data_IF_792189724657
#
_entry.id   IF_792189724657
#
_cell.length_a   1.000
_cell.length_b   1.000
_cell.length_c   1.000
_cell.angle_alpha   90.00
_cell.angle_beta   90.00
_cell.angle_gamma   90.00
#
_symmetry.space_group_name_H-M   'P 1'
#
loop_
_entity.id
_entity.type
_entity.pdbx_description
1 polymer ?
#
# COMPACT_ATOMS: atom_id res chain seq x y z
N UNK A 1 5.14 14.35 3.61
CA UNK A 1 4.63 13.50 1.99
C UNK A 1 3.59 14.47 1.36
N UNK A 2 3.98 15.22 -0.14
CA UNK A 2 2.85 15.95 -0.84
C UNK A 2 1.74 14.50 -1.02
N UNK A 3 0.58 14.87 -0.68
CA UNK A 3 -0.42 13.89 -1.03
C UNK A 3 -1.01 14.55 -2.32
N UNK A 4 -0.26 13.69 -3.31
CA UNK A 4 -1.44 13.36 -4.90
C UNK A 4 -2.79 12.60 -4.74
N UNK A 5 -3.39 12.66 -5.17
CA UNK A 5 -4.91 12.18 -5.65
C UNK A 5 -3.93 10.04 -5.55
N UNK A 6 -5.14 9.79 -4.47
CA UNK A 6 -4.57 8.21 -4.30
C UNK A 6 -5.40 7.46 -5.40
N UNK A 7 -5.56 5.92 -5.65
CA UNK A 7 -6.14 5.52 -6.73
C UNK A 7 -7.64 5.50 -6.30
N UNK A 8 -7.79 5.30 -5.20
CA UNK A 8 -9.10 5.43 -4.58
C UNK A 8 -10.05 6.84 -4.56
N UNK A 9 -9.60 7.94 -4.87
CA UNK A 9 -9.92 9.17 -5.30
C UNK A 9 -10.57 9.20 -6.97
N UNK A 10 -9.08 8.84 -7.47
CA UNK A 10 -9.30 9.18 -8.65
C UNK A 10 -10.50 7.70 -9.25
N UNK A 11 -10.18 6.46 -8.91
CA UNK A 11 -11.88 5.32 -9.03
C UNK A 11 -13.12 6.41 -8.62
N UNK A 12 -13.19 7.40 -7.74
CA UNK A 12 -13.93 7.10 -7.10
C UNK A 12 -14.96 9.04 -7.80
N UNK A 13 -13.91 9.57 -8.47
CA UNK A 13 -14.07 10.69 -9.51
C UNK A 13 -14.36 10.13 -10.78
N UNK A 14 -13.92 9.09 -11.69
CA UNK A 14 -14.55 8.32 -12.96
C UNK A 14 -15.87 7.57 -12.63
N UNK A 15 -15.76 6.80 -11.55
CA UNK A 15 -17.10 6.49 -11.37
C UNK A 15 -18.50 7.60 -11.18
N UNK A 16 -18.02 8.81 -10.96
CA UNK A 16 -18.59 10.35 -10.48
C UNK A 16 -18.62 11.17 -12.35
N UNK A 17 -17.52 11.35 -13.02
CA UNK A 17 -17.79 11.07 -14.26
C UNK A 17 -18.71 10.09 -15.14
N UNK A 18 -18.96 9.08 -14.80
CA UNK A 18 -19.03 7.64 -14.89
C UNK A 18 -18.62 6.92 -16.80
N UNK A 19 -17.92 7.24 -16.14
CA UNK A 19 -16.71 6.29 -17.28
C UNK A 19 -15.31 6.17 -16.81
N UNK A 20 -14.64 5.41 -17.00
CA UNK A 20 -13.32 4.98 -16.64
C UNK A 20 -12.27 5.59 -17.36
N UNK A 21 -11.57 6.97 -16.38
CA UNK A 21 -10.74 7.65 -16.52
C UNK A 21 -9.73 7.62 -16.23
N UNK A 22 -8.79 8.76 -17.20
CA UNK A 22 -7.15 8.53 -16.75
C UNK A 22 -7.06 9.90 -16.20
N UNK A 23 -6.07 10.55 -15.24
CA UNK A 23 -6.23 11.18 -14.99
C UNK A 23 -4.56 11.91 -15.00
N UNK A 24 -4.29 12.81 -15.83
CA UNK A 24 -2.91 13.43 -16.08
C UNK A 24 -2.95 14.78 -15.17
N UNK A 25 -1.56 14.80 -14.46
CA UNK A 25 -1.44 16.05 -13.47
C UNK A 25 -0.63 17.13 -14.89
N UNK A 26 -1.55 18.17 -14.88
CA UNK A 26 -1.18 19.10 -15.57
C UNK A 26 -0.42 20.44 -15.14
N UNK A 27 -1.11 20.84 -13.76
CA UNK A 27 -0.83 21.73 -12.86
C UNK A 27 -0.66 21.68 -11.40
N UNK A 28 0.43 22.03 -10.76
CA UNK A 28 0.40 22.42 -9.11
C UNK A 28 1.21 22.74 -8.88
N UNK A 29 0.15 23.66 -7.63
CA UNK A 29 0.59 25.25 -7.40
C UNK A 29 2.08 25.06 -6.43
N UNK A 30 2.33 24.29 -6.00
CA UNK A 30 3.85 23.76 -5.33
C UNK A 30 5.34 23.28 -5.91
N UNK A 31 4.67 22.95 -7.22
CA UNK A 31 5.52 22.91 -8.15
C UNK A 31 5.82 23.77 -9.06
N UNK A 32 4.31 24.42 -9.54
CA UNK A 32 4.73 25.74 -10.86
C UNK A 32 4.53 26.61 -10.30
N UNK A 33 4.66 27.24 -9.38
CA UNK A 33 4.21 28.72 -8.25
C UNK A 33 2.57 28.70 -8.90
N UNK A 34 1.61 30.12 -8.11
CA UNK A 34 0.84 30.88 -7.84
C UNK A 34 0.64 31.49 -9.02
N UNK A 35 1.15 31.41 -9.97
CA UNK A 35 1.09 32.56 -10.98
C UNK A 35 -0.10 32.21 -12.08
N UNK A 36 -0.90 33.28 -12.66
CA UNK A 36 -1.88 32.81 -13.52
C UNK A 36 -1.35 32.17 -15.12
N UNK A 37 -0.18 32.87 -15.11
CA UNK A 37 0.05 32.90 -16.47
C UNK A 37 0.72 31.33 -16.65
N UNK A 38 1.33 30.67 -15.75
CA UNK A 38 1.66 29.57 -15.53
C UNK A 38 0.35 28.49 -15.54
N UNK A 39 -0.63 28.75 -14.85
CA UNK A 39 -1.77 27.75 -15.06
C UNK A 39 -2.38 27.91 -16.30
N UNK A 40 -2.75 29.12 -16.92
CA UNK A 40 -2.90 29.29 -18.74
C UNK A 40 -2.27 28.15 -19.75
N UNK A 41 -0.55 28.43 -19.42
CA UNK A 41 0.39 27.60 -20.06
C UNK A 41 0.12 26.62 -20.10
N UNK A 42 -0.08 25.51 -18.65
CA UNK A 42 -0.52 24.30 -18.62
C UNK A 42 -1.86 23.86 -19.09
N UNK A 43 -2.67 24.66 -18.60
CA UNK A 43 -4.31 24.40 -18.55
C UNK A 43 -5.38 24.53 -19.56
N UNK A 44 -5.25 25.91 -20.31
CA UNK A 44 -5.79 26.27 -21.63
C UNK A 44 -5.88 25.16 -22.41
N UNK A 45 -7.09 24.96 -22.72
CA UNK A 45 -7.65 24.10 -24.53
C UNK A 45 -7.50 22.90 -24.18
N UNK A 46 -6.54 22.06 -23.17
CA UNK A 46 -6.63 20.52 -23.18
C UNK A 46 -7.50 19.56 -22.83
N UNK A 47 -8.58 20.48 -22.29
CA UNK A 47 -10.54 19.33 -22.80
C UNK A 47 -10.75 19.03 -21.29
N UNK A 48 -11.43 18.16 -20.28
CA UNK A 48 -12.16 18.35 -19.07
C UNK A 48 -11.04 18.02 -18.62
N UNK A 49 -11.00 18.39 -17.07
CA UNK A 49 -10.14 18.72 -15.99
C UNK A 49 -11.01 18.56 -14.90
N UNK A 50 -10.12 17.95 -13.78
CA UNK A 50 -10.25 17.88 -12.02
C UNK A 50 -9.27 18.72 -11.46
N UNK A 51 -10.23 19.88 -10.94
CA UNK A 51 -9.17 20.51 -9.82
C UNK A 51 -9.30 19.89 -8.24
N UNK A 52 -8.23 19.73 -7.49
CA UNK A 52 -8.40 19.14 -6.24
C UNK A 52 -7.54 20.35 -5.13
N UNK A 53 -8.23 20.61 -4.56
CA UNK A 53 -7.76 21.37 -3.14
C UNK A 53 -7.09 20.76 -2.24
N UNK A 54 -6.18 21.08 -1.64
CA UNK A 54 -5.86 20.25 0.00
C UNK A 54 -6.15 21.28 1.10
N UNK A 55 -6.95 21.34 1.53
CA UNK A 55 -6.95 22.50 2.52
C UNK A 55 -5.75 21.95 3.62
N UNK A 56 -5.46 23.33 4.35
CA UNK A 56 -5.33 22.98 5.77
C UNK A 56 -5.18 22.72 6.86
N UNK A 57 -6.38 22.06 6.80
CA UNK A 57 -7.18 21.19 8.09
C UNK A 57 -7.65 19.28 7.57
N UNK A 58 -6.78 19.00 6.85
CA UNK A 58 -6.46 18.29 5.39
C UNK A 58 -8.00 17.70 5.17
N UNK A 59 -8.56 18.56 4.81
CA UNK A 59 -10.04 18.20 3.78
C UNK A 59 -9.48 18.31 2.10
N UNK A 60 -9.79 17.37 1.79
CA UNK A 60 -9.50 17.52 0.52
C UNK A 60 -11.22 17.68 -0.60
N UNK A 61 -11.32 18.50 -1.24
CA UNK A 61 -12.24 18.76 -2.12
C UNK A 61 -12.12 19.54 -3.32
N UNK A 62 -13.14 19.24 -4.74
CA UNK A 62 -12.73 20.17 -6.14
C UNK A 62 -13.93 20.53 -6.78
N UNK A 63 -13.31 20.57 -8.32
CA UNK A 63 -14.51 20.36 -9.19
C UNK A 63 -14.08 19.39 -10.04
N UNK A 64 -14.64 18.91 -11.20
CA UNK A 64 -15.12 18.58 -12.31
C UNK A 64 -15.52 19.56 -13.03
N UNK A 65 -15.04 20.30 -14.27
CA UNK A 65 -15.54 20.55 -15.69
C UNK A 65 -15.43 19.78 -17.04
N UNK A 66 -16.35 19.55 -18.05
CA UNK A 66 -16.34 18.72 -18.83
C UNK A 66 -15.52 19.82 -20.22
N UNK A 67 -15.74 20.87 -20.19
CA UNK A 67 -15.10 22.06 -20.84
C UNK A 67 -13.92 22.44 -20.61
N UNK A 68 -13.19 22.80 -21.92
CA UNK A 68 -11.76 23.40 -21.44
C UNK A 68 -11.62 24.54 -20.83
N UNK A 69 -10.68 24.51 -19.99
CA UNK A 69 -10.35 25.95 -19.56
C UNK A 69 -9.92 27.23 -20.67
N UNK A 70 -9.83 28.41 -20.75
CA UNK A 70 -9.52 29.11 -21.43
C UNK A 70 -9.69 30.74 -20.53
N UNK A 71 -9.17 31.74 -21.96
CA UNK A 71 -9.42 32.94 -21.35
C UNK A 71 -9.62 33.91 -22.30
N UNK A 72 -11.37 33.65 -22.18
CA UNK A 72 -12.05 34.15 -23.32
C UNK A 72 -12.36 35.32 -22.69
N UNK A 73 -12.76 35.64 -21.22
CA UNK A 73 -13.09 36.40 -20.67
C UNK A 73 -14.68 36.48 -20.01
N UNK A 74 -15.89 35.12 -19.85
CA UNK A 74 -16.69 35.03 -19.33
C UNK A 74 -16.89 33.77 -18.40
N UNK A 75 -18.37 34.31 -18.07
CA UNK A 75 -19.08 32.88 -17.39
C UNK A 75 -19.62 31.63 -18.30
N UNK A 76 -19.55 30.87 -18.28
CA UNK A 76 -19.77 29.29 -18.90
C UNK A 76 -20.48 28.43 -17.98
N UNK A 77 -21.54 27.42 -18.97
CA UNK A 77 -22.54 26.79 -18.26
C UNK A 77 -21.53 25.23 -18.81
N UNK A 78 -21.49 24.46 -17.60
CA UNK A 78 -21.17 23.15 -18.06
C UNK A 78 -22.36 22.64 -17.21
N UNK A 79 -23.45 21.22 -17.72
CA UNK A 79 -24.56 20.64 -17.35
C UNK A 79 -23.81 19.23 -17.08
N UNK A 80 -22.88 18.69 -16.66
CA UNK A 80 -21.57 17.86 -16.42
C UNK A 80 -21.55 18.15 -15.57
N UNK A 81 -20.80 19.58 -15.02
CA UNK A 81 -19.67 19.87 -14.03
C UNK A 81 -20.60 19.49 -13.07
N UNK A 82 -19.24 19.10 -11.73
CA UNK A 82 -19.98 18.95 -10.83
C UNK A 82 -18.72 19.58 -9.67
N UNK A 83 -19.40 20.24 -7.95
CA UNK A 83 -18.24 20.08 -6.73
C UNK A 83 -18.44 18.62 -6.50
N UNK A 84 -17.17 18.43 -5.54
CA UNK A 84 -17.03 17.48 -4.86
C UNK A 84 -16.40 17.39 -3.28
N UNK A 85 -16.54 16.87 -2.46
CA UNK A 85 -15.57 16.43 -1.36
C UNK A 85 -15.00 15.33 -1.63
N UNK A 86 -13.95 14.52 -1.43
CA UNK A 86 -13.36 13.18 -1.04
C UNK A 86 -12.55 12.80 0.27
N UNK A 87 -12.45 13.98 0.90
CA UNK A 87 -11.92 13.58 2.67
C UNK A 87 -12.71 14.85 3.30
N UNK A 88 -12.73 14.60 4.45
CA UNK A 88 -12.32 15.69 5.69
C UNK A 88 -12.18 14.94 7.15
N UNK A 89 -11.80 15.88 7.29
CA UNK A 89 -10.33 15.97 8.61
C UNK A 89 -9.68 14.66 8.07
N UNK A 90 -9.06 14.42 6.95
CA UNK A 90 -8.10 13.26 6.50
C UNK A 90 -9.04 11.87 6.51
N UNK A 91 -10.24 12.09 6.78
CA UNK A 91 -11.30 10.78 6.82
C UNK A 91 -11.62 10.50 5.05
N UNK A 92 -12.06 9.45 4.28
CA UNK A 92 -12.42 9.45 3.22
C UNK A 92 -13.74 9.51 3.47
N UNK A 93 -14.55 10.65 2.61
CA UNK A 93 -16.20 10.84 2.99
C UNK A 93 -16.82 11.53 1.62
N UNK A 94 -16.77 10.67 0.27
CA UNK A 94 -16.85 11.36 -0.75
C UNK A 94 -18.27 11.89 -1.00
N UNK A 95 -18.52 12.64 -1.31
CA UNK A 95 -19.68 13.31 -1.46
C UNK A 95 -19.77 14.19 -3.29
N UNK A 96 -20.66 13.46 -3.84
CA UNK A 96 -20.82 15.13 -5.46
C UNK A 96 -21.73 15.56 -5.29
N UNK A 97 -21.68 16.61 -5.73
CA UNK A 97 -22.34 17.73 -5.42
C UNK A 97 -22.72 18.48 -7.26
N UNK A 98 -23.88 17.84 -7.51
CA UNK A 98 -24.43 17.78 -9.17
C UNK A 98 -24.34 19.27 -9.48
N UNK A 99 -24.18 19.39 -10.70
CA UNK A 99 -24.94 21.00 -11.10
C UNK A 99 -26.60 21.21 -11.01
N UNK A 100 -26.98 22.28 -10.83
CA UNK A 100 -28.55 22.50 -10.55
C UNK A 100 -28.99 23.61 -11.83
N UNK A 101 -28.18 24.67 -11.64
CA UNK A 101 -28.74 25.66 -12.77
C UNK A 101 -27.76 26.79 -13.02
N UNK A 102 -27.47 27.87 -14.39
CA UNK A 102 -26.76 28.96 -14.41
C UNK A 102 -25.23 28.39 -14.53
N UNK A 103 -24.69 29.64 -14.96
CA UNK A 103 -22.96 29.52 -14.45
C UNK A 103 -22.72 28.91 -13.79
N UNK A 104 -21.36 27.70 -14.59
CA UNK A 104 -20.46 27.12 -13.66
C UNK A 104 -19.38 26.82 -13.53
N UNK A 105 -18.73 27.99 -14.33
CA UNK A 105 -16.71 28.17 -14.32
C UNK A 105 -17.25 29.48 -15.16
N UNK A 106 -15.50 30.32 -14.51
CA UNK A 106 -15.36 31.44 -15.60
C UNK A 106 -14.15 31.31 -16.01
N UNK A 107 -13.87 31.95 -17.17
CA UNK A 107 -13.04 31.58 -18.48
C UNK A 107 -12.44 32.91 -18.38
N UNK A 108 -11.22 33.50 -17.66
CA UNK A 108 -10.79 34.69 -17.51
C UNK A 108 -8.91 34.58 -17.53
N UNK A 109 -8.26 35.17 -18.21
CA UNK A 109 -6.85 35.46 -18.15
C UNK A 109 -5.97 35.94 -16.64
N UNK A 110 -6.92 36.42 -15.91
CA UNK A 110 -6.51 36.99 -14.68
C UNK A 110 -6.53 35.74 -13.24
N UNK A 111 -7.17 34.85 -14.05
CA UNK A 111 -7.79 33.63 -12.56
C UNK A 111 -7.70 32.05 -13.48
N UNK A 112 -7.12 31.32 -12.48
CA UNK A 112 -6.59 30.35 -12.15
C UNK A 112 -8.30 29.53 -12.53
N UNK A 113 -8.37 27.58 -12.22
CA UNK A 113 -9.51 26.84 -11.85
C UNK A 113 -10.18 28.17 -11.02
N UNK A 114 -11.72 28.13 -12.02
CA UNK A 114 -12.76 29.24 -11.54
C UNK A 114 -13.82 28.36 -11.23
N UNK A 115 -14.71 27.80 -10.22
CA UNK A 115 -16.06 27.25 -10.59
C UNK A 115 -16.53 28.47 -9.12
N UNK A 116 -17.93 28.85 -9.78
CA UNK A 116 -18.66 29.97 -9.40
C UNK A 116 -18.98 29.64 -8.17
N UNK A 117 -18.70 28.39 -6.97
CA UNK A 117 -18.89 28.13 -5.65
C UNK A 117 -17.55 27.78 -4.75
N UNK A 118 -16.61 27.73 -5.99
CA UNK A 118 -15.39 27.63 -5.65
C UNK A 118 -14.24 28.13 -6.29
N UNK A 119 -13.42 29.22 -5.41
CA UNK A 119 -12.42 30.08 -6.62
C UNK A 119 -11.13 29.71 -6.05
N UNK A 120 -10.01 29.90 -6.90
CA UNK A 120 -8.78 29.22 -6.80
C UNK A 120 -7.79 30.94 -6.78
N UNK A 121 -7.37 31.10 -7.69
CA UNK A 121 -5.99 31.78 -8.17
C UNK A 121 -6.77 32.94 -8.61
N UNK A 122 -6.61 34.16 -7.97
CA UNK A 122 -7.08 35.62 -8.60
C UNK A 122 -5.91 36.52 -8.63
N UNK A 123 -5.37 36.74 -9.97
CA UNK A 123 -3.99 37.53 -9.96
C UNK A 123 -2.79 36.63 -9.20
N UNK A 124 -1.17 36.93 -9.07
CA UNK A 124 -0.44 35.96 -8.48
C UNK A 124 -0.36 35.87 -7.13
N UNK A 125 -0.47 34.91 -6.84
CA UNK A 125 -0.56 34.94 -5.06
C UNK A 125 0.90 33.62 -5.23
N UNK A 126 1.24 34.39 -4.03
CA UNK A 126 2.30 34.10 -2.99
C UNK A 126 1.45 32.75 -1.70
N UNK A 127 3.04 32.14 -1.26
CA UNK A 127 2.41 31.50 0.16
C UNK A 127 2.48 32.67 1.11
N UNK A 128 1.73 31.75 2.20
CA UNK A 128 1.29 33.15 3.53
C UNK A 128 2.45 31.89 4.56
N UNK A 129 2.67 32.82 6.10
CA UNK A 129 3.40 32.17 6.84
C UNK A 129 5.09 31.36 6.57
N UNK A 130 5.44 30.67 7.85
CA UNK A 130 6.73 29.73 7.27
C UNK A 130 6.74 28.55 7.30
N UNK A 131 7.33 27.64 6.37
CA UNK A 131 7.89 26.26 6.59
C UNK A 131 7.86 25.85 7.63
N UNK A 132 7.07 24.89 7.90
CA UNK A 132 6.45 23.83 7.32
C UNK A 132 4.91 24.35 6.88
N UNK A 133 4.15 25.60 8.01
CA UNK A 133 2.96 25.28 7.25
C UNK A 133 2.70 26.36 6.48
N UNK A 134 3.07 26.77 6.17
CA UNK A 134 3.06 27.93 4.65
C UNK A 134 1.89 27.17 3.85
N UNK A 135 0.87 28.19 3.44
CA UNK A 135 -0.25 27.96 2.79
C UNK A 135 -0.43 29.17 1.72
N UNK A 136 -1.22 28.42 0.62
CA UNK A 136 -1.95 29.86 -0.12
C UNK A 136 -3.40 30.33 0.04
N UNK A 137 -3.46 31.34 0.23
CA UNK A 137 -4.67 31.99 0.62
C UNK A 137 -5.80 32.45 -0.68
N UNK A 138 -6.59 31.89 -1.27
CA UNK A 138 -7.50 31.62 -1.87
C UNK A 138 -8.56 32.49 -1.58
N UNK A 139 -9.57 32.87 -2.14
CA UNK A 139 -10.95 33.41 -2.11
C UNK A 139 -11.75 32.88 -1.78
N UNK A 140 -12.48 32.94 -0.86
CA UNK A 140 -13.96 32.46 -0.18
C UNK A 140 -15.17 33.22 -0.23
N UNK A 141 -15.46 34.12 -1.24
CA UNK A 141 -16.51 35.11 -1.12
C UNK A 141 -18.02 34.23 -1.77
N UNK A 142 -18.03 33.05 -2.31
CA UNK A 142 -18.93 32.13 -2.63
C UNK A 142 -18.73 30.48 -2.12
N UNK A 143 -17.71 30.40 -1.24
CA UNK A 143 -17.33 29.04 -0.95
C UNK A 143 -18.51 28.17 -1.08
N UNK A 144 -18.95 27.22 -1.46
CA UNK A 144 -20.09 25.97 -1.35
C UNK A 144 -21.47 26.54 -1.23
N UNK A 145 -21.92 27.77 -1.72
CA UNK A 145 -22.96 28.47 -1.14
C UNK A 145 -24.27 27.74 -1.92
N UNK A 146 -24.20 26.39 -2.59
CA UNK A 146 -25.66 25.76 -2.30
C UNK A 146 -26.39 26.47 -4.05
N UNK A 147 -25.83 27.30 -4.46
CA UNK A 147 -27.20 28.30 -5.46
C UNK A 147 -26.94 27.36 -6.87
N UNK A 148 -25.85 27.04 -7.15
CA UNK A 148 -25.59 26.25 -8.42
C UNK A 148 -25.51 24.84 -8.63
N UNK A 149 -24.78 24.46 -7.59
CA UNK A 149 -24.64 23.26 -7.26
C UNK A 149 -25.62 22.24 -5.71
N UNK A 150 -26.23 21.21 -6.21
CA UNK A 150 -26.40 20.57 -4.91
C UNK A 150 -25.73 19.91 -4.23
N UNK A 151 -25.81 20.62 -2.81
CA UNK A 151 -24.50 20.65 -1.76
C UNK A 151 -25.26 19.32 -0.89
N UNK A 152 -26.54 18.30 -1.37
CA UNK A 152 -26.85 17.53 -0.59
C UNK A 152 -26.76 17.42 1.00
N UNK A 153 -27.57 18.70 1.29
CA UNK A 153 -27.26 19.20 3.36
C UNK A 153 -25.50 19.13 3.99
N UNK A 154 -24.92 18.77 2.77
CA UNK A 154 -23.39 19.87 3.26
C UNK A 154 -23.49 21.19 3.55
N UNK A 155 -22.37 21.29 3.95
CA UNK A 155 -22.01 23.17 4.49
C UNK A 155 -20.59 23.45 4.19
N UNK A 156 -20.53 24.68 3.86
CA UNK A 156 -18.88 25.14 3.83
C UNK A 156 -18.19 24.27 5.03
N UNK A 157 -19.11 24.52 5.96
CA UNK A 157 -17.98 24.30 7.49
C UNK A 157 -17.85 22.82 7.26
N UNK A 158 -18.94 21.83 6.96
CA UNK A 158 -18.85 20.41 6.82
C UNK A 158 -17.67 19.52 5.34
N UNK A 159 -17.74 20.48 4.55
CA UNK A 159 -16.90 20.63 3.45
C UNK A 159 -15.57 20.91 3.48
N UNK A 160 -14.96 22.18 3.86
CA UNK A 160 -14.21 22.74 3.30
C UNK A 160 -13.80 23.48 5.22
N UNK A 161 -14.72 23.37 6.36
CA UNK A 161 -14.33 24.13 7.17
C UNK A 161 -14.19 25.12 7.18
N UNK A 162 -15.14 25.78 6.61
CA UNK A 162 -15.19 27.28 6.62
C UNK A 162 -14.33 28.34 5.92
N UNK A 163 -13.10 27.92 5.02
CA UNK A 163 -12.33 28.26 4.64
C UNK A 163 -11.21 27.82 2.97
N UNK A 164 -10.97 28.27 2.23
CA UNK A 164 -10.36 28.30 1.16
C UNK A 164 -8.66 28.00 1.03
N UNK A 165 -8.34 28.21 2.43
CA UNK A 165 -7.15 28.00 2.63
C UNK A 165 -6.22 27.01 1.98
N UNK A 166 -5.72 26.89 1.08
CA UNK A 166 -4.77 25.84 0.64
C UNK A 166 -3.02 25.22 1.14
N UNK A 167 -2.91 24.08 1.41
CA UNK A 167 -1.79 23.50 1.44
C UNK A 167 -0.93 23.29 -0.48
N UNK A 168 -1.89 22.90 -1.01
CA UNK A 168 -1.42 22.86 -2.79
C UNK A 168 -2.70 22.54 -3.14
N UNK A 169 -3.04 22.71 -4.65
CA UNK A 169 -4.05 23.03 -5.56
C UNK A 169 -3.49 22.14 -6.85
N UNK A 170 -3.90 20.83 -7.12
CA UNK A 170 -3.72 20.11 -8.43
C UNK A 170 -4.74 20.54 -9.40
N UNK A 171 -4.28 20.71 -10.80
CA UNK A 171 -5.08 20.43 -12.07
C UNK A 171 -4.96 19.17 -12.71
N UNK A 172 -6.07 18.26 -13.12
CA UNK A 172 -5.74 17.08 -13.79
C UNK A 172 -6.72 17.21 -15.12
N UNK A 173 -6.42 16.81 -16.28
CA UNK A 173 -6.86 16.46 -17.45
C UNK A 173 -7.18 15.16 -17.50
N UNK A 174 -8.58 15.07 -17.47
CA UNK A 174 -9.59 13.84 -17.59
C UNK A 174 -9.17 13.25 -19.02
N UNK A 175 -8.72 12.28 -19.42
CA UNK A 175 -8.55 11.29 -21.04
C UNK A 175 -9.80 10.47 -20.64
N UNK A 176 -9.99 9.87 -21.81
CA UNK A 176 -10.87 8.56 -21.80
C UNK A 176 -10.23 7.47 -22.02
N UNK A 177 -10.72 6.39 -21.74
CA UNK A 177 -9.85 4.89 -20.65
C UNK A 177 -9.22 5.31 -19.57
N UNK A 178 -9.03 3.62 -19.35
CA UNK A 178 -7.87 3.24 -18.62
C UNK A 178 -6.86 4.05 -18.98
N UNK A 179 -5.74 3.96 -17.94
CA UNK A 179 -4.29 4.39 -18.62
C UNK A 179 -4.08 2.69 -19.43
N UNK A 180 -3.64 2.05 -20.43
CA UNK A 180 -3.22 1.29 -20.97
C UNK A 180 -2.35 0.26 -19.32
N UNK A 181 -3.31 -0.56 -18.64
CA UNK A 181 -2.86 -1.27 -17.69
C UNK A 181 -1.87 -1.87 -18.17
N UNK A 182 -1.76 -2.47 -18.94
CA UNK A 182 -0.60 -3.25 -19.68
C UNK A 182 0.35 -2.63 -20.66
N UNK A 183 1.44 -2.88 -20.07
CA UNK A 183 2.87 -2.08 -20.61
C UNK A 183 3.55 -3.29 -21.86
N UNK A 184 4.10 -2.42 -22.70
CA UNK A 184 4.62 -3.35 -24.15
C UNK A 184 5.66 -4.05 -23.73
N UNK A 185 6.40 -3.86 -22.76
CA UNK A 185 7.61 -4.45 -22.21
C UNK A 185 7.01 -5.20 -20.76
N UNK A 186 7.86 -5.71 -20.37
CA UNK A 186 7.97 -6.29 -18.78
C UNK A 186 8.53 -5.31 -17.91
N UNK A 187 7.97 -5.03 -16.89
CA UNK A 187 8.23 -4.04 -16.03
C UNK A 187 9.44 -4.54 -15.09
N UNK A 188 9.54 -5.90 -15.24
CA UNK A 188 10.64 -7.16 -14.50
C UNK A 188 10.60 -8.32 -15.12
N UNK A 189 11.79 -9.18 -14.86
CA UNK A 189 11.95 -10.50 -15.28
C UNK A 189 10.46 -11.21 -14.42
N UNK A 190 9.88 -11.83 -15.86
CA UNK A 190 8.74 -12.75 -15.14
C UNK A 190 9.22 -14.11 -14.93
N UNK A 191 8.93 -15.10 -14.45
CA UNK A 191 8.78 -16.36 -14.23
C UNK A 191 8.46 -16.84 -15.62
N UNK A 192 8.62 -17.49 -16.40
CA UNK A 192 7.87 -18.54 -16.97
C UNK A 192 6.51 -19.25 -16.56
N UNK A 193 5.59 -18.85 -17.38
CA UNK A 193 4.05 -19.33 -16.69
C UNK A 193 4.02 -20.57 -17.29
N UNK A 194 4.55 -21.61 -16.68
CA UNK A 194 4.54 -23.15 -17.09
C UNK A 194 4.61 -24.26 -16.14
N UNK A 195 3.47 -25.19 -16.39
CA UNK A 195 3.16 -26.19 -15.47
C UNK A 195 4.51 -27.18 -14.78
N UNK A 196 5.63 -26.94 -15.67
CA UNK A 196 7.20 -27.16 -15.66
C UNK A 196 7.93 -26.44 -14.68
N UNK A 197 7.97 -25.00 -14.73
CA UNK A 197 8.40 -23.77 -14.11
C UNK A 197 7.95 -24.30 -12.38
N UNK A 198 6.68 -24.41 -12.86
CA UNK A 198 6.18 -24.84 -11.12
C UNK A 198 6.60 -25.48 -10.29
N UNK A 199 6.45 -27.13 -11.43
CA UNK A 199 7.57 -28.23 -10.64
C UNK A 199 8.64 -27.88 -9.86
N UNK A 200 9.54 -26.87 -11.02
CA UNK A 200 10.72 -26.58 -10.45
C UNK A 200 10.55 -25.69 -9.02
N UNK A 201 10.04 -25.07 -9.26
CA UNK A 201 9.57 -23.91 -7.51
C UNK A 201 9.52 -25.42 -6.78
N UNK A 202 8.58 -25.83 -7.08
CA UNK A 202 7.64 -26.79 -5.74
C UNK A 202 9.03 -27.70 -5.34
N UNK A 203 9.93 -28.47 -6.27
CA UNK A 203 10.54 -28.89 -6.21
C UNK A 203 11.93 -28.51 -5.14
N UNK A 204 12.36 -27.68 -5.82
CA UNK A 204 13.17 -26.55 -4.71
C UNK A 204 13.05 -26.70 -3.66
N UNK A 205 11.78 -26.28 -2.95
CA UNK A 205 11.02 -25.74 -2.04
C UNK A 205 10.97 -27.30 -1.30
N UNK A 206 10.68 -28.40 -1.61
CA UNK A 206 10.55 -29.70 -1.15
C UNK A 206 11.97 -30.21 -0.79
N UNK A 207 13.16 -30.06 -1.71
CA UNK A 207 14.04 -30.48 -1.41
C UNK A 207 15.07 -29.41 -0.40
N UNK A 208 14.24 -28.17 -0.08
CA UNK A 208 15.14 -27.16 0.84
C UNK A 208 15.81 -27.78 2.06
N UNK A 209 16.78 -27.20 2.39
CA UNK A 209 17.38 -27.34 3.74
C UNK A 209 18.16 -26.13 4.01
N UNK A 210 18.33 -25.98 5.31
CA UNK A 210 18.97 -24.85 6.10
C UNK A 210 20.25 -24.87 5.98
N UNK A 211 20.75 -24.07 5.89
CA UNK A 211 22.12 -23.97 5.43
C UNK A 211 23.04 -24.97 6.74
N UNK A 212 23.82 -26.17 6.23
CA UNK A 212 24.62 -27.29 6.46
C UNK A 212 24.89 -26.89 7.86
N UNK A 213 26.09 -25.91 7.71
CA UNK A 213 26.88 -25.67 8.92
C UNK A 213 26.71 -25.11 10.17
N UNK A 214 25.02 -24.46 9.74
CA UNK A 214 24.48 -24.08 11.40
C UNK A 214 23.55 -25.17 12.05
N UNK A 215 23.18 -26.16 11.46
CA UNK A 215 22.44 -27.71 12.12
C UNK A 215 21.22 -27.70 12.55
N UNK A 216 20.51 -26.32 11.77
CA UNK A 216 18.84 -26.28 12.05
C UNK A 216 18.36 -27.29 11.27
N UNK A 217 17.38 -27.31 12.23
CA UNK A 217 16.20 -28.40 11.37
C UNK A 217 15.35 -27.99 10.45
N UNK A 218 15.20 -26.67 10.87
CA UNK A 218 13.91 -25.48 10.20
C UNK A 218 14.27 -24.20 9.93
N UNK A 219 13.69 -23.39 8.82
CA UNK A 219 13.81 -21.91 9.35
C UNK A 219 12.85 -21.21 9.31
N UNK A 220 13.00 -20.55 10.13
CA UNK A 220 11.15 -19.59 10.50
C UNK A 220 11.21 -17.79 10.00
N UNK A 221 9.93 -18.06 9.05
CA UNK A 221 9.39 -17.17 8.08
C UNK A 221 8.66 -15.98 8.67
N UNK A 222 8.84 -15.02 9.41
CA UNK A 222 7.80 -14.24 10.37
C UNK A 222 7.06 -13.07 9.11
N UNK A 223 5.53 -13.66 9.33
CA UNK A 223 4.97 -12.82 8.31
C UNK A 223 4.58 -11.85 9.28
N UNK A 224 4.10 -10.32 9.01
CA UNK A 224 4.17 -9.12 9.74
C UNK A 224 3.47 -8.16 8.59
N UNK A 225 2.55 -7.24 9.14
CA UNK A 225 1.80 -6.51 8.10
C UNK A 225 0.20 -6.02 8.32
N UNK A 226 -0.35 -4.53 7.85
CA UNK A 226 -1.92 -4.53 8.28
C UNK A 226 -2.56 -5.49 8.64
N UNK A 227 -3.61 -5.55 9.23
CA UNK A 227 -4.98 -6.20 9.24
C UNK A 227 -5.46 -6.75 8.02
N UNK A 228 -6.06 -7.38 7.47
CA UNK A 228 -6.52 -7.74 6.75
C UNK A 228 -5.85 -8.23 5.22
N UNK A 229 -4.04 -7.64 5.23
CA UNK A 229 -3.27 -7.87 4.43
C UNK A 229 -3.10 -9.12 3.71
N UNK A 230 -3.55 -10.15 4.59
CA UNK A 230 -3.54 -11.32 3.73
C UNK A 230 -2.18 -12.57 4.16
N UNK A 231 -1.48 -12.10 5.11
CA UNK A 231 -0.77 -12.95 6.20
C UNK A 231 -1.39 -14.78 6.20
N UNK A 232 -2.23 -14.91 6.87
CA UNK A 232 -2.89 -15.85 7.17
C UNK A 232 -2.91 -16.65 5.48
N UNK A 233 -3.96 -15.64 5.07
CA UNK A 233 -4.07 -16.06 3.55
C UNK A 233 -2.74 -16.68 2.94
N UNK A 234 -1.62 -16.37 2.68
CA UNK A 234 -0.92 -16.41 2.38
C UNK A 234 -0.05 -17.96 2.62
N UNK A 235 -0.24 -17.95 4.32
CA UNK A 235 0.07 -19.65 4.55
C UNK A 235 -0.99 -20.43 4.45
N UNK A 236 -2.18 -20.58 3.74
CA UNK A 236 -2.95 -21.20 3.41
C UNK A 236 -2.37 -21.68 2.11
N UNK A 237 -2.57 -20.36 1.10
CA UNK A 237 -2.08 -20.76 0.21
C UNK A 237 -0.77 -21.51 -0.01
N UNK A 238 -0.04 -21.54 0.31
CA UNK A 238 1.47 -22.60 0.32
C UNK A 238 1.20 -24.11 0.75
N UNK A 239 0.15 -24.12 2.26
CA UNK A 239 -0.09 -25.11 2.68
C UNK A 239 -1.27 -25.98 1.53
N UNK A 240 -1.75 -25.38 0.96
CA UNK A 240 -2.96 -25.88 -0.13
C UNK A 240 -2.07 -26.46 -1.57
N UNK A 241 -1.54 -25.42 -2.01
CA UNK A 241 0.43 -25.99 -3.11
C UNK A 241 0.70 -27.67 -2.73
N UNK A 242 0.94 -27.52 -2.00
CA UNK A 242 1.80 -28.88 -1.11
C UNK A 242 0.63 -29.85 -0.51
N UNK A 243 -0.63 -29.45 0.05
CA UNK A 243 -1.56 -30.97 -0.02
C UNK A 243 -2.30 -31.61 -1.16
N UNK A 244 -2.18 -30.54 -2.47
CA UNK A 244 -2.58 -30.86 -3.24
C UNK A 244 -3.99 -30.30 -3.56
N UNK A 245 -4.99 -29.68 -2.69
CA UNK A 245 -6.11 -29.70 -2.68
C UNK A 245 -6.65 -28.38 -1.33
N UNK A 246 -7.40 -27.73 -1.71
CA UNK A 246 -7.60 -26.88 -1.75
C UNK A 246 -7.88 -26.19 0.16
N UNK A 247 -7.16 -25.78 0.70
CA UNK A 247 -6.65 -25.90 2.34
C UNK A 247 -7.22 -24.70 2.91
N UNK A 248 -8.03 -24.48 4.26
CA UNK A 248 -7.91 -22.89 4.94
C UNK A 248 -7.18 -23.92 6.74
N UNK A 249 -5.92 -23.59 6.57
CA UNK A 249 -5.51 -24.22 8.48
C UNK A 249 -5.39 -23.00 9.35
N UNK A 250 -5.23 -21.74 8.74
CA UNK A 250 -5.33 -21.00 9.37
C UNK A 250 -6.95 -20.02 9.23
N UNK A 251 -6.97 -19.46 10.42
CA UNK A 251 -7.81 -18.47 10.02
C UNK A 251 -7.95 -17.27 9.05
N UNK A 252 -8.81 -16.90 8.16
CA UNK A 252 -9.11 -16.43 6.94
C UNK A 252 -10.40 -15.72 6.66
N UNK A 253 -10.60 -14.59 6.84
CA UNK A 253 -11.47 -13.28 6.53
C UNK A 253 -11.83 -11.99 6.28
N UNK A 254 -12.95 -11.29 6.29
CA UNK A 254 -12.99 -9.72 6.15
C UNK A 254 -14.07 -9.72 7.61
N UNK A 255 -13.08 -8.51 8.41
CA UNK A 255 -12.80 -8.12 9.64
C UNK A 255 -13.05 -6.57 9.68
N UNK A 256 -13.13 -5.90 10.22
CA UNK A 256 -12.60 -4.49 11.03
C UNK A 256 -11.49 -4.65 11.77
N UNK A 257 -11.42 -6.14 12.83
CA UNK A 257 -10.38 -6.06 13.57
C UNK A 257 -9.30 -7.52 13.48
N UNK A 258 -8.06 -7.70 13.87
CA UNK A 258 -7.75 -8.49 13.51
C UNK A 258 -7.75 -10.26 13.51
N UNK A 259 -8.51 -10.83 12.84
CA UNK A 259 -8.96 -12.04 13.30
C UNK A 259 -7.93 -13.16 13.60
N UNK A 260 -6.46 -12.73 13.42
CA UNK A 260 -5.36 -13.70 14.02
C UNK A 260 -5.28 -12.90 15.49
N UNK A 261 -5.39 -13.11 16.50
CA UNK A 261 -5.12 -12.71 18.19
C UNK A 261 -3.73 -13.04 18.58
N UNK A 262 -3.56 -14.06 17.81
CA UNK A 262 -2.54 -15.44 18.39
C UNK A 262 -0.79 -15.43 17.30
N UNK A 263 0.39 -15.21 18.03
CA UNK A 263 1.81 -15.81 17.11
C UNK A 263 1.39 -17.26 17.04
N UNK A 264 1.27 -17.61 15.58
CA UNK A 264 0.97 -19.34 14.95
C UNK A 264 2.40 -19.60 14.54
N UNK A 265 2.80 -20.65 14.87
CA UNK A 265 3.82 -21.28 13.96
C UNK A 265 3.63 -22.06 13.39
N UNK A 266 3.20 -22.17 11.95
CA UNK A 266 2.77 -23.04 11.04
C UNK A 266 4.00 -23.61 10.13
N UNK A 267 3.66 -25.39 10.59
CA UNK A 267 4.69 -25.96 9.74
C UNK A 267 3.84 -27.34 8.33
N UNK A 268 4.51 -26.83 7.41
CA UNK A 268 3.62 -27.42 6.23
C UNK A 268 4.13 -28.82 5.99
N UNK A 269 3.43 -29.83 5.71
CA UNK A 269 3.67 -31.27 5.40
C UNK A 269 3.50 -31.89 3.85
N UNK A 270 4.77 -32.39 3.48
CA UNK A 270 4.36 -32.48 2.02
C UNK A 270 3.83 -34.15 2.30
N UNK A 271 2.81 -34.43 1.66
CA UNK A 271 2.23 -35.69 1.59
C UNK A 271 2.84 -36.57 0.57
N UNK A 272 3.83 -35.98 0.23
CA UNK A 272 4.28 -37.92 -0.84
C UNK A 272 6.04 -38.08 0.15
N UNK A 273 6.49 -37.65 0.61
CA UNK A 273 7.29 -37.68 1.50
C UNK A 273 6.87 -38.30 2.86
N UNK A 274 5.80 -37.67 3.44
CA UNK A 274 4.62 -37.64 4.49
C UNK A 274 5.52 -36.83 5.96
N UNK A 275 6.37 -35.88 5.46
CA UNK A 275 7.69 -35.25 6.13
C UNK A 275 6.76 -33.88 6.27
N UNK A 276 7.71 -33.44 6.73
CA UNK A 276 7.45 -31.52 7.17
C UNK A 276 9.00 -31.44 6.59
N UNK A 277 8.33 -30.38 5.71
CA UNK A 277 9.51 -29.50 5.16
C UNK A 277 10.18 -28.14 6.17
N UNK A 278 11.31 -28.08 5.35
CA UNK A 278 12.41 -27.66 6.42
C UNK A 278 12.13 -25.66 6.70
N UNK A 279 11.16 -25.12 6.86
CA UNK A 279 10.70 -24.24 7.30
C UNK A 279 9.28 -24.32 8.07
N UNK A 280 9.37 -22.73 8.81
CA UNK A 280 7.89 -22.63 9.52
C UNK A 280 7.67 -21.31 8.75
N UNK A 281 5.99 -21.13 8.58
CA UNK A 281 5.54 -19.79 7.78
C UNK A 281 4.85 -19.55 9.31
N UNK A 282 5.65 -18.49 10.25
CA UNK A 282 5.34 -17.47 11.57
C UNK A 282 4.12 -16.08 10.94
N UNK A 283 2.64 -16.54 11.79
CA UNK A 283 1.68 -15.90 11.34
C UNK A 283 1.71 -15.09 12.69
N UNK A 284 1.38 -13.74 12.27
CA UNK A 284 1.27 -12.69 13.68
C UNK A 284 -0.61 -12.06 13.73
N UNK A 285 -0.60 -11.71 14.61
CA UNK A 285 -1.85 -10.06 14.44
C UNK A 285 -1.49 -9.10 13.37
N UNK A 286 -2.49 -8.47 12.93
CA UNK A 286 -2.00 -7.81 11.88
C UNK A 286 -1.72 -6.23 13.11
N UNK A 287 -0.87 -5.40 12.32
CA UNK A 287 -0.76 -3.40 12.83
C UNK A 287 -1.94 -2.63 12.53
N UNK A 288 -2.54 -2.33 13.39
CA UNK A 288 -3.68 -1.48 13.52
C UNK A 288 -3.57 -0.04 14.25
N UNK A 289 -4.41 0.92 14.05
CA UNK A 289 -4.45 2.28 14.56
C UNK A 289 -4.64 1.56 15.69
N UNK A 290 -3.92 2.61 16.85
CA UNK A 290 -4.44 2.53 18.13
C UNK A 290 -3.88 1.56 19.28
N UNK A 291 -3.60 0.30 18.55
CA UNK A 291 -3.27 -1.29 19.33
C UNK A 291 -1.60 -1.53 18.71
N UNK A 292 -0.91 -1.47 19.42
CA UNK A 292 0.64 -1.76 19.15
C UNK A 292 1.03 -2.98 20.31
N UNK A 293 1.08 -3.93 19.10
CA UNK A 293 2.55 -4.87 19.76
C UNK A 293 3.63 -4.01 20.82
N UNK A 294 3.47 -4.43 22.02
CA UNK A 294 4.71 -3.86 22.53
C UNK A 294 6.31 -3.76 22.15
N UNK A 295 6.80 -2.80 21.96
CA UNK A 295 8.13 -2.84 21.37
C UNK A 295 9.30 -4.49 22.32
N UNK A 296 8.91 -4.09 23.39
CA UNK A 296 9.30 -5.63 24.19
C UNK A 296 9.24 -6.95 23.23
N UNK A 297 7.81 -7.18 23.16
CA UNK A 297 7.11 -8.37 22.82
C UNK A 297 7.57 -8.48 21.30
N UNK A 298 7.93 -7.20 20.62
CA UNK A 298 8.40 -7.64 19.20
C UNK A 298 9.87 -8.13 19.37
N UNK A 299 10.59 -7.37 20.15
CA UNK A 299 12.11 -7.92 19.91
C UNK A 299 12.03 -9.34 20.89
N UNK A 300 11.49 -9.79 21.47
CA UNK A 300 11.04 -11.23 21.96
C UNK A 300 10.49 -12.15 20.96
N UNK A 301 9.70 -11.68 19.96
CA UNK A 301 9.44 -11.96 18.95
C UNK A 301 10.15 -12.49 18.27
N UNK A 302 10.89 -11.40 17.92
CA UNK A 302 12.15 -11.62 16.95
C UNK A 302 13.45 -12.64 16.73
N UNK A 303 13.74 -12.39 18.13
CA UNK A 303 14.52 -13.08 19.39
C UNK A 303 14.19 -14.66 19.05
N UNK A 304 13.16 -14.82 19.21
CA UNK A 304 12.50 -16.25 19.54
C UNK A 304 12.40 -16.75 20.60
N UNK A 305 12.28 -15.90 21.88
CA UNK A 305 11.41 -16.14 22.78
C UNK A 305 9.87 -16.55 23.21
N UNK A 306 8.98 -15.80 22.35
CA UNK A 306 8.04 -16.03 22.11
C UNK A 306 7.88 -17.94 21.79
N UNK A 307 6.59 -18.23 22.58
CA UNK A 307 6.28 -19.88 21.71
C UNK A 307 5.13 -19.76 21.16
N UNK A 308 4.99 -20.72 20.68
CA UNK A 308 3.99 -20.97 19.36
C UNK A 308 2.09 -20.57 19.79
N UNK A 309 1.34 -20.00 19.93
CA UNK A 309 0.16 -19.70 19.99
C UNK A 309 0.00 -18.60 21.26
N UNK A 310 1.19 -17.97 21.09
CA UNK A 310 1.09 -16.57 22.37
C UNK A 310 0.44 -15.67 21.62
N UNK A 311 -0.46 -15.18 22.76
CA UNK A 311 -1.48 -14.34 22.70
C UNK A 311 -0.74 -13.07 23.13
N UNK A 312 -0.63 -11.91 22.17
CA UNK A 312 -0.39 -10.75 22.57
C UNK A 312 -1.42 -9.84 23.44
N UNK A 313 -0.29 -9.19 24.39
CA UNK A 313 -1.37 -8.82 25.64
C UNK A 313 -1.22 -7.20 25.29
N UNK A 314 -2.29 -5.97 25.04
CA UNK A 314 -2.27 -5.19 24.70
C UNK A 314 -1.92 -3.97 26.09
N UNK A 315 -2.28 -4.45 27.23
CA UNK A 315 -2.26 -3.40 27.97
C UNK A 315 -1.25 -3.76 29.13
N UNK A 316 0.00 -4.80 29.14
CA UNK A 316 0.62 -5.62 29.58
C UNK A 316 1.98 -6.05 28.93
N UNK A 317 2.87 -6.35 29.29
CA UNK A 317 4.35 -7.05 28.94
C UNK A 317 4.56 -8.22 28.80
N UNK A 318 5.10 -8.96 27.52
CA UNK A 318 5.14 -10.01 28.14
C UNK A 318 5.99 -11.11 29.08
N UNK A 319 5.27 -11.58 30.29
CA UNK A 319 5.67 -11.82 31.12
C UNK A 319 6.96 -13.26 30.41
N UNK A 320 8.12 -13.06 31.15
CA UNK A 320 9.59 -13.84 30.95
C UNK A 320 8.88 -15.35 32.00
N UNK A 321 8.05 -15.00 32.83
CA UNK A 321 7.38 -16.66 33.75
C UNK A 321 6.76 -16.90 33.00
N UNK A 322 6.79 -16.97 31.69
CA UNK A 322 4.89 -17.94 30.90
C UNK A 322 5.65 -18.88 30.34
N UNK A 323 4.58 -20.44 30.64
CA UNK A 323 4.73 -21.05 30.40
C UNK A 323 5.49 -21.63 28.23
N UNK A 324 6.12 -21.40 28.28
CA UNK A 324 7.22 -21.84 26.97
C UNK A 324 8.01 -20.65 26.42
N UNK A 325 8.01 -19.33 27.23
CA UNK A 325 9.15 -18.67 26.93
C UNK A 325 10.87 -19.63 26.76
N UNK A 326 11.27 -19.35 25.82
CA UNK A 326 12.30 -19.62 25.61
C UNK A 326 13.29 -18.26 26.42
N UNK A 327 14.23 -18.43 27.43
CA UNK A 327 15.33 -17.60 28.03
C UNK A 327 16.26 -16.88 27.31
N UNK A 328 17.27 -18.39 26.72
CA UNK A 328 18.19 -18.02 26.14
C UNK A 328 18.18 -18.74 24.43
N UNK A 329 17.35 -17.91 23.21
CA UNK A 329 17.38 -18.64 22.38
C UNK A 329 18.11 -19.01 21.06
N UNK A 330 18.24 -20.11 20.93
CA UNK A 330 19.16 -20.29 19.94
C UNK A 330 19.13 -19.97 18.39
N UNK A 331 19.95 -19.93 17.55
CA UNK A 331 19.98 -19.33 16.23
C UNK A 331 18.51 -19.82 15.69
N UNK A 332 18.11 -21.46 16.21
CA UNK A 332 16.76 -22.24 15.54
C UNK A 332 15.49 -21.54 15.93
N UNK A 333 15.59 -21.02 17.25
CA UNK A 333 14.44 -20.33 17.17
C UNK A 333 14.22 -18.91 16.91
N UNK A 334 15.14 -18.27 16.61
CA UNK A 334 15.13 -17.00 15.69
C UNK A 334 13.97 -17.00 14.64
N UNK A 335 14.09 -15.29 14.71
CA UNK A 335 13.31 -15.65 13.16
C UNK A 335 14.42 -15.31 12.22
N UNK A 336 14.50 -15.69 10.81
CA UNK A 336 15.77 -16.00 9.79
C UNK A 336 15.55 -14.93 8.74
N UNK A 337 13.88 -14.02 8.65
CA UNK A 337 13.38 -13.39 7.55
C UNK A 337 12.01 -13.28 7.96
N UNK A 338 11.84 -11.71 7.98
CA UNK A 338 10.66 -10.95 7.69
C UNK A 338 10.36 -10.45 6.69
N UNK A 339 9.18 -10.78 6.28
CA UNK A 339 8.42 -10.64 5.24
C UNK A 339 6.90 -9.62 6.02
N UNK A 340 7.32 -8.31 5.08
CA UNK A 340 6.11 -7.32 5.33
C UNK A 340 5.63 -7.36 4.27
N UNK A 341 4.13 -7.59 4.70
CA UNK A 341 2.27 -8.24 3.49
C UNK A 341 1.81 -7.29 3.57
N UNK A 342 1.62 -6.26 2.44
CA UNK A 342 0.81 -5.37 2.32
C UNK A 342 -0.39 -5.39 0.99
N UNK A 343 -1.54 -4.86 1.34
CA UNK A 343 -2.33 -4.93 0.45
C UNK A 343 -2.14 -4.20 -0.68
N UNK A 344 -2.31 -4.35 -1.66
CA UNK A 344 -2.16 -3.34 -2.94
C UNK A 344 -3.30 -2.53 -3.06
N UNK A 345 -4.69 -3.21 -2.93
CA UNK A 345 -5.88 -2.29 -2.72
C UNK A 345 -6.28 -1.17 -1.86
N UNK A 346 -5.12 -1.26 -0.47
CA UNK A 346 -5.28 -0.36 0.47
C UNK A 346 -3.80 0.83 0.68
N UNK A 347 -2.89 0.16 0.02
CA UNK A 347 -1.55 1.20 -0.19
C UNK A 347 -1.57 2.81 -0.23
N UNK A 348 -2.45 3.26 -1.07
CA UNK A 348 -2.71 4.20 -0.46
C UNK A 348 -3.06 5.27 0.21
N UNK A 349 -4.49 4.08 1.07
CA UNK A 349 -5.35 4.84 2.10
C UNK A 349 -4.52 4.27 3.64
N UNK A 350 -3.34 3.85 3.44
CA UNK A 350 -2.74 3.35 5.04
C UNK A 350 -2.59 4.51 5.46
N UNK A 351 -3.03 4.74 6.93
CA UNK A 351 -2.61 5.67 7.58
C UNK A 351 -0.93 5.90 8.09
N UNK A 352 -0.84 7.29 8.46
CA UNK A 352 0.17 7.57 9.17
C UNK A 352 0.72 6.95 10.02
N UNK A 353 -0.38 6.74 10.97
CA UNK A 353 0.02 5.40 12.51
C UNK A 353 0.06 4.44 12.00
N UNK A 354 -0.16 3.37 10.96
CA UNK A 354 0.41 2.10 10.43
C UNK A 354 1.61 2.20 9.65
N UNK A 355 1.72 3.26 8.89
CA UNK A 355 2.93 3.59 8.63
C UNK A 355 4.47 3.59 9.29
N UNK A 356 3.91 4.35 10.29
CA UNK A 356 4.74 4.53 10.93
C UNK A 356 5.42 3.24 12.06
N UNK A 357 4.37 2.76 12.27
CA UNK A 357 4.42 1.38 13.14
C UNK A 357 5.55 0.29 12.19
N UNK A 358 5.16 -0.16 10.95
CA UNK A 358 5.98 -0.99 10.11
C UNK A 358 7.34 -0.04 10.09
N UNK A 359 7.65 0.87 10.04
CA UNK A 359 9.06 1.53 10.08
C UNK A 359 9.78 1.20 11.18
N UNK A 360 8.75 1.38 12.45
CA UNK A 360 9.05 1.26 13.79
C UNK A 360 9.75 -0.66 13.79
N UNK A 361 8.82 -1.60 12.97
CA UNK A 361 8.90 -3.21 13.18
C UNK A 361 9.90 -2.85 12.54
N UNK A 362 10.64 -2.67 11.21
CA UNK A 362 11.69 -2.55 10.53
C UNK A 362 12.97 -2.25 11.10
N UNK A 363 12.71 -1.46 11.54
CA UNK A 363 14.20 -0.96 12.43
C UNK A 363 14.46 -2.02 13.54
N UNK A 364 13.96 -2.47 14.00
CA UNK A 364 14.08 -3.91 15.17
C UNK A 364 14.32 -5.01 14.13
N UNK A 365 14.22 -4.85 12.87
CA UNK A 365 14.61 -6.14 12.40
C UNK A 365 15.82 -5.56 11.37
N UNK A 366 16.50 -4.58 10.84
CA UNK A 366 17.42 -4.48 10.96
C UNK A 366 18.30 -4.07 11.91
N UNK A 367 18.02 -3.95 13.33
CA UNK A 367 19.14 -3.94 14.31
C UNK A 367 19.45 -5.08 14.63
N UNK A 368 18.73 -6.26 14.17
CA UNK A 368 19.06 -7.67 14.23
C UNK A 368 19.98 -8.87 13.13
N UNK A 369 19.96 -7.48 11.69
CA UNK A 369 20.59 -8.18 10.55
C UNK A 369 19.53 -9.53 10.27
N UNK A 370 18.19 -9.27 10.15
CA UNK A 370 17.30 -10.17 9.74
C UNK A 370 16.99 -9.61 8.33
N UNK A 371 17.25 -10.33 7.06
CA UNK A 371 16.73 -9.89 6.43
C UNK A 371 15.20 -10.06 6.23
N UNK A 372 14.88 -8.91 5.28
CA UNK A 372 13.10 -8.62 5.32
C UNK A 372 12.95 -8.45 3.02
N UNK A 373 11.32 -8.94 3.31
CA UNK A 373 10.98 -8.60 1.99
C UNK A 373 9.97 -8.08 2.06
N UNK A 374 8.86 -7.65 0.99
CA UNK A 374 7.48 -7.20 1.04
C UNK A 374 6.88 -8.12 0.00
N UNK A 375 5.64 -8.98 0.90
CA UNK A 375 4.76 -9.69 -0.20
C UNK A 375 3.80 -8.51 -0.39
N UNK A 376 3.80 -8.12 -1.72
CA UNK A 376 2.28 -7.21 -2.19
C UNK A 376 0.92 -8.23 -2.52
N UNK A 377 -0.06 -8.25 -1.68
CA UNK A 377 -1.10 -9.31 -1.96
C UNK A 377 -2.16 -8.71 -2.69
N UNK A 378 -3.24 -9.29 -3.18
CA UNK A 378 -4.64 -8.60 -3.75
C UNK A 378 -4.47 -8.20 -5.14
N UNK A 379 -3.06 -8.28 -5.70
CA UNK A 379 -3.09 -7.81 -7.00
C UNK A 379 -3.78 -7.68 -8.09
N UNK A 380 -4.67 -8.79 -8.01
CA UNK A 380 -5.79 -8.72 -8.88
C UNK A 380 -7.00 -8.09 -8.46
N UNK A 381 -6.94 -7.30 -7.18
CA UNK A 381 -7.80 -6.53 -6.80
C UNK A 381 -7.98 -5.40 -7.45
N UNK A 382 -6.23 -4.73 -7.62
CA UNK A 382 -5.82 -3.54 -7.91
C UNK A 382 -5.83 -3.83 -9.83
N UNK A 383 -5.96 -4.69 -10.39
CA UNK A 383 -5.91 -4.45 -12.09
C UNK A 383 -6.69 -5.53 -12.76
N UNK A 384 -7.33 -5.11 -13.64
CA UNK A 384 -8.60 -6.04 -14.23
C UNK A 384 -8.00 -7.55 -15.09
N UNK A 385 -6.53 -6.70 -15.66
CA UNK A 385 -5.78 -7.47 -16.31
C UNK A 385 -5.13 -9.14 -15.64
N UNK A 386 -4.88 -8.44 -14.32
CA UNK A 386 -4.41 -9.45 -13.16
C UNK A 386 -5.22 -10.46 -13.05
N UNK A 387 -6.20 -9.79 -12.56
CA UNK A 387 -7.75 -10.67 -11.84
C UNK A 387 -8.17 -11.72 -13.16
N UNK A 388 -8.15 -11.33 -14.95
CA UNK A 388 -8.42 -11.99 -15.83
C UNK A 388 -7.21 -13.15 -15.97
N UNK A 389 -6.21 -12.94 -15.94
CA UNK A 389 -5.06 -13.66 -16.12
C UNK A 389 -3.85 -13.55 -15.11
N UNK A 390 -3.29 -14.21 -13.74
CA UNK A 390 -2.16 -13.98 -12.86
C UNK A 390 -0.81 -14.00 -13.65
N UNK A 391 -0.65 -14.59 -14.54
CA UNK A 391 -0.01 -14.39 -15.97
C UNK A 391 0.74 -12.83 -16.19
N UNK A 392 -0.67 -11.94 -15.96
CA UNK A 392 -0.01 -10.39 -16.55
C UNK A 392 0.38 -9.61 -15.61
N UNK A 393 0.94 -9.91 -14.34
CA UNK A 393 1.32 -9.24 -13.48
C UNK A 393 2.59 -8.65 -13.72
N UNK A 394 3.17 -8.86 -14.63
CA UNK A 394 4.89 -8.26 -14.99
C UNK A 394 4.64 -7.63 -16.27
N UNK A 395 3.39 -6.92 -16.88
CA UNK A 395 3.22 -6.52 -17.61
C UNK A 395 2.37 -5.02 -17.08
N UNK A 396 1.53 -5.67 -16.08
CA UNK A 396 1.19 -4.68 -15.43
C UNK A 396 1.53 -3.44 -14.71
N UNK A 397 1.05 -2.06 -15.39
CA UNK A 397 1.28 -1.47 -14.90
C UNK A 397 1.19 -0.99 -13.86
N UNK A 398 -0.58 -0.95 -13.58
CA UNK A 398 -1.00 -0.66 -12.12
C UNK A 398 -0.25 -1.55 -11.03
N UNK A 399 0.10 -3.31 -11.31
CA UNK A 399 1.14 -3.94 -10.48
C UNK A 399 2.38 -2.98 -9.99
N UNK A 400 2.99 -2.34 -11.50
CA UNK A 400 4.37 -1.74 -11.14
C UNK A 400 4.19 -0.82 -10.02
N UNK A 401 2.99 0.34 -10.08
CA UNK A 401 2.80 1.45 -9.32
C UNK A 401 2.66 1.11 -8.24
N UNK A 402 1.78 -0.34 -7.71
CA UNK A 402 1.58 -0.70 -6.26
C UNK A 402 2.55 -1.11 -6.05
N UNK A 403 3.99 -2.33 -6.48
CA UNK A 403 5.27 -2.56 -6.15
C UNK A 403 6.22 -0.87 -5.85
N UNK A 404 6.23 -0.06 -6.67
CA UNK A 404 6.55 1.31 -6.16
C UNK A 404 6.30 1.73 -4.85
N UNK A 405 4.86 2.04 -4.94
CA UNK A 405 4.14 2.62 -3.64
C UNK A 405 4.48 1.82 -2.21
N UNK A 406 4.57 0.18 -2.60
CA UNK A 406 4.99 -0.37 -1.14
C UNK A 406 6.38 -0.68 -0.67
N UNK A 407 6.70 -0.06 -1.91
CA UNK A 407 9.14 -0.44 -1.71
C UNK A 407 8.97 1.08 -1.14
N UNK A 408 8.18 2.71 -1.29
CA UNK A 408 8.89 3.55 -0.57
C UNK A 408 8.11 3.69 0.84
N UNK A 409 6.71 2.74 1.03
CA UNK A 409 6.57 3.14 2.38
C UNK A 409 7.48 2.02 3.55
N UNK A 410 7.62 0.96 2.88
CA UNK A 410 8.69 0.35 3.86
C UNK A 410 9.97 0.56 3.67
N UNK A 411 10.14 1.73 2.92
CA UNK A 411 11.83 2.15 2.40
C UNK A 411 12.84 0.82 2.33
N UNK A 412 12.50 0.16 1.00
CA UNK A 412 13.20 -1.22 0.39
C UNK A 412 13.11 -0.81 -1.22
N UNK A 413 14.50 -1.91 -2.00
CA UNK A 413 14.43 -2.17 -3.00
C UNK A 413 13.47 -2.55 -3.88
N UNK A 414 12.68 -1.86 -5.14
CA UNK A 414 11.60 -2.75 -5.56
C UNK A 414 11.91 -4.06 -5.82
N UNK A 415 13.21 -4.56 -6.29
CA UNK A 415 13.24 -6.21 -6.38
C UNK A 415 13.11 -6.85 -5.14
N UNK A 416 12.77 -6.19 -3.59
CA UNK A 416 12.46 -7.27 -2.66
C UNK A 416 10.82 -6.76 -2.27
N UNK A 417 10.22 -6.30 -3.61
CA UNK A 417 8.64 -6.47 -3.25
C UNK A 417 8.30 -7.34 -4.33
N UNK A 418 7.55 -8.06 -4.10
CA UNK A 418 7.35 -9.56 -4.46
C UNK A 418 5.88 -9.31 -4.59
N UNK A 419 5.11 -9.34 -6.01
CA UNK A 419 3.73 -9.42 -5.83
C UNK A 419 3.17 -10.92 -5.78
N UNK A 420 2.31 -11.20 -5.16
CA UNK A 420 1.82 -12.38 -5.05
C UNK A 420 0.23 -12.38 -4.85
N UNK A 421 -0.60 -13.23 -5.27
CA UNK A 421 -1.92 -13.20 -5.22
C UNK A 421 -2.13 -15.16 -4.27
N UNK A 422 -2.87 -14.86 -3.61
CA UNK A 422 -3.37 -15.98 -2.15
C UNK A 422 -4.37 -16.35 -3.13
N UNK A 423 -5.22 -17.66 -2.67
CA UNK A 423 -6.41 -18.30 -3.79
C UNK A 423 -7.42 -17.75 -2.04
N UNK A 424 -8.43 -17.22 -3.06
CA UNK A 424 -9.29 -16.81 -2.11
C UNK A 424 -10.67 -17.17 -3.31
N UNK A 425 -10.88 -16.91 -4.30
CA UNK A 425 -12.30 -17.48 -5.01
C UNK A 425 -12.40 -18.23 -5.98
N UNK A 426 -10.67 -19.18 -6.12
CA UNK A 426 -10.83 -20.05 -6.33
C UNK A 426 -11.07 -21.41 -5.98
N UNK A 427 -11.88 -22.37 -6.62
CA UNK A 427 -11.94 -24.07 -6.28
C UNK A 427 -10.78 -24.97 -6.25
N UNK A 428 -9.87 -24.62 -7.43
CA UNK A 428 -8.89 -25.59 -7.66
C UNK A 428 -8.26 -25.02 -7.45
N UNK A 429 -6.61 -25.27 -7.85
CA UNK A 429 -5.60 -24.92 -8.02
C UNK A 429 -4.93 -24.13 -9.38
N UNK A 430 -4.53 -23.31 -9.29
CA UNK A 430 -3.77 -21.84 -10.43
C UNK A 430 -2.57 -21.80 -10.68
N UNK A 431 -2.08 -23.15 -11.59
CA UNK A 431 -0.52 -23.15 -11.97
C UNK A 431 0.02 -21.21 -11.87
N UNK A 432 -0.35 -20.48 -12.12
CA UNK A 432 0.45 -19.30 -12.06
C UNK A 432 -0.04 -18.82 -10.60
N UNK A 433 -0.92 -18.71 -10.41
CA UNK A 433 -0.67 -18.22 -8.48
C UNK A 433 0.29 -19.09 -7.82
N UNK A 434 0.20 -20.43 -8.26
CA UNK A 434 1.05 -21.36 -7.41
C UNK A 434 2.95 -20.78 -7.71
N UNK A 435 3.12 -20.88 -9.05
CA UNK A 435 4.21 -19.71 -9.80
C UNK A 435 4.63 -19.16 -8.47
N UNK A 436 3.78 -17.81 -8.41
CA UNK A 436 3.74 -16.26 -8.01
C UNK A 436 4.42 -16.47 -6.55
N UNK A 437 3.35 -17.99 -5.53
CA UNK A 437 3.50 -17.91 -4.29
C UNK A 437 4.55 -18.44 -3.89
N UNK A 438 5.20 -19.26 -5.21
CA UNK A 438 6.66 -20.22 -4.38
C UNK A 438 7.92 -19.75 -5.04
N UNK A 439 7.78 -18.89 -6.03
CA UNK A 439 8.69 -18.07 -6.57
C UNK A 439 9.33 -17.22 -5.10
N UNK A 440 8.14 -16.33 -4.53
CA UNK A 440 8.40 -16.01 -3.83
C UNK A 440 8.69 -16.52 -1.57
N UNK A 441 8.12 -17.63 -1.78
CA UNK A 441 8.62 -18.63 -0.78
C UNK A 441 9.92 -18.87 -1.13
N UNK A 442 10.29 -18.84 -1.81
CA UNK A 442 12.03 -19.46 -2.64
C UNK A 442 13.13 -18.35 -2.78
N UNK A 443 12.25 -17.47 -2.20
CA UNK A 443 13.49 -15.99 -2.19
C UNK A 443 13.55 -15.78 -0.84
N UNK A 444 12.60 -15.93 -0.19
CA UNK A 444 12.19 -16.16 1.67
C UNK A 444 13.20 -17.17 2.09
N UNK A 445 13.50 -18.60 1.44
CA UNK A 445 14.28 -19.13 1.97
C UNK A 445 15.72 -18.96 1.48
N UNK A 446 16.31 -18.60 0.56
CA UNK A 446 17.27 -17.95 -0.09
C UNK A 446 17.97 -16.65 1.14
N UNK A 447 16.99 -15.95 1.34
CA UNK A 447 17.39 -14.74 2.37
C UNK A 447 17.19 -15.14 3.63
N UNK A 448 16.53 -16.33 3.99
CA UNK A 448 16.61 -17.03 5.35
C UNK A 448 18.54 -17.70 5.75
N UNK A 449 18.75 -18.60 4.44
CA UNK A 449 20.24 -18.50 4.16
C UNK A 449 21.26 -17.75 4.27
N UNK A 450 20.81 -16.83 3.77
CA UNK A 450 22.08 -15.56 4.00
C UNK A 450 21.84 -14.62 5.13
N UNK A 451 21.14 -15.18 6.21
CA UNK A 451 20.93 -14.73 7.58
C UNK A 451 21.89 -15.77 8.45
N UNK A 452 21.83 -17.15 8.36
CA UNK A 452 22.50 -18.21 8.93
C UNK A 452 23.90 -18.32 8.19
N UNK A 453 24.52 -17.98 7.26
CA UNK A 453 25.67 -18.08 6.67
C UNK A 453 26.62 -16.47 7.71
N UNK A 454 25.55 -15.52 7.42
CA UNK A 454 26.13 -14.30 8.35
C UNK A 454 26.18 -14.76 10.02
N UNK A 455 25.53 -15.46 10.72
CA UNK A 455 25.44 -15.72 12.20
C UNK A 455 26.63 -17.13 12.07
N UNK A 456 27.15 -17.57 10.85
CA UNK A 456 28.01 -18.31 10.79
C UNK A 456 29.37 -18.03 11.37
N UNK A 457 29.60 -16.65 9.90
CA UNK A 457 30.56 -16.35 9.95
C UNK A 457 30.85 -15.36 10.99
N UNK A 458 30.27 -14.83 11.88
CA UNK A 458 30.16 -13.97 13.03
C UNK A 458 31.07 -15.28 14.30
N UNK A 459 29.90 -16.43 14.45
CA UNK A 459 30.41 -17.08 15.13
C UNK A 459 31.46 -17.82 15.11
N UNK A 460 32.46 -17.96 13.61
CA UNK A 460 33.54 -18.36 13.40
C UNK A 460 34.62 -17.24 13.68
N UNK A 461 34.13 -15.84 13.50
CA UNK A 461 35.49 -14.61 14.08
C UNK A 461 35.58 -14.63 14.88
N UNK A 462 34.30 -14.49 16.50
CA UNK A 462 34.38 -14.58 17.57
C UNK A 462 35.35 -15.39 18.52
N UNK A 463 34.98 -16.57 17.93
CA UNK A 463 36.02 -17.63 18.44
C UNK A 463 38.11 -17.11 18.00
N UNK A 464 37.45 -17.20 16.69
CA UNK A 464 39.03 -16.43 16.56
C UNK A 464 39.96 -15.38 17.30
N UNK A 465 39.01 -14.60 17.35
CA UNK A 465 39.55 -13.65 18.68
C UNK A 465 39.53 -14.09 20.51
N UNK A 466 38.83 -15.21 20.41
CA UNK A 466 39.34 -15.55 21.74
C UNK A 466 40.31 -16.40 21.79
N UNK A 467 40.72 -17.27 21.01
CA UNK A 467 41.67 -18.23 20.74
C UNK A 467 43.19 -17.25 20.75
N UNK A 468 42.72 -15.66 20.19
CA UNK A 468 44.21 -15.20 19.78
C UNK A 468 44.68 -14.54 21.43
N UNK A 469 43.68 -14.37 22.03
CA UNK A 469 43.92 -13.68 23.87
C UNK A 469 44.83 -14.46 25.09
N UNK A 470 44.23 -15.80 24.51
CA UNK A 470 45.33 -16.46 25.20
C UNK A 470 46.47 -17.35 24.94
#
# INVERSE_FOLDING_TARGET
>A
MERSLTRRDKDQISRWIGRDSHFELLYKISRDGGSTEMFHELCDNKGPTVTIFYNTDKNVYGGYVSDSWGSTGGWCTDQRAFLFKLHSVGNWKPVKFPYVTKETHYKNKTHGPVFYSLNSIYSNITTTGKPPSNYYKLDSYTLFDGQRFDMKGETVKSVANGHNNVTDLEVYLVKEGSLDEELDSLWRDSPEWSPQTFQELKEFVANYKPFEEIKIPEVNILLMGPVGAGKSSFFNTINTIFKGEMSSRACTGSAESSLTEKFCKFRVRDPTTKKHLCFRICDTRGVEEGVSINGEDLGFLLDGNLPNNYTFQLDSEASTKRTGFVEEPTVKEKMHVVVFVLDGSTLDVLSEGVVSKLKKIKRKVVDRSIPHLVFLTKIDRICKLVEKGVSKTFISRVVEDAVNNAAEIIALPRSQVLPVKNFEKETTLNTDINILAMTALRKSLVFADDFLENQYDWQQDNTQILNKRD
#
